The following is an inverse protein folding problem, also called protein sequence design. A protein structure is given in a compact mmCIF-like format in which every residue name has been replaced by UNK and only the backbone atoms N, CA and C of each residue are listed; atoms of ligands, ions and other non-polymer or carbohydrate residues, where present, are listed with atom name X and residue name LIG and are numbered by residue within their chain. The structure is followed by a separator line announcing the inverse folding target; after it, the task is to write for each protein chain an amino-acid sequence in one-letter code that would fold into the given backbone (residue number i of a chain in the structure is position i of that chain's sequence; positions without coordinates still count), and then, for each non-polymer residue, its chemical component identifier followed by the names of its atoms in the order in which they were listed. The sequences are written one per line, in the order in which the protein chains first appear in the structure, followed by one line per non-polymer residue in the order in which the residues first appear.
data_IF_747675358909
#
_entry.id   IF_747675358909
#
_cell.length_a   1.000
_cell.length_b   1.000
_cell.length_c   1.000
_cell.angle_alpha   90.00
_cell.angle_beta   90.00
_cell.angle_gamma   90.00
#
_symmetry.space_group_name_H-M   'P 1'
#
loop_
_entity.id
_entity.type
_entity.pdbx_description
1 polymer ?
#
# COMPACT_ATOMS: atom_id res chain seq x y z
N UNK A 1 -7.45 -15.34 3.01
CA UNK A 1 -8.20 -15.72 3.93
C UNK A 1 -9.76 -15.40 3.59
N UNK A 2 -10.36 -16.42 3.35
CA UNK A 2 -11.73 -16.16 2.79
C UNK A 2 -12.41 -16.57 4.09
N UNK A 3 -13.49 -15.79 4.62
CA UNK A 3 -14.65 -15.07 5.40
C UNK A 3 -16.22 -15.87 4.67
N UNK A 4 -16.37 -16.37 4.40
CA UNK A 4 -17.57 -16.60 3.58
C UNK A 4 -18.74 -16.35 3.82
N UNK A 5 -19.10 -16.47 5.29
CA UNK A 5 -20.26 -16.35 5.89
C UNK A 5 -20.09 -14.86 6.44
N UNK A 6 -19.27 -13.95 6.06
CA UNK A 6 -19.22 -12.88 6.43
C UNK A 6 -18.82 -11.88 5.10
N UNK A 7 -18.65 -12.98 3.99
CA UNK A 7 -18.89 -11.89 2.71
C UNK A 7 -17.40 -11.26 2.32
N UNK A 8 -16.44 -11.52 3.00
CA UNK A 8 -14.99 -11.18 2.93
C UNK A 8 -14.08 -11.91 2.76
N UNK A 9 -12.84 -11.43 1.99
CA UNK A 9 -11.33 -11.85 2.04
C UNK A 9 -10.48 -11.06 2.41
N UNK A 10 -9.71 -11.86 3.34
CA UNK A 10 -8.25 -10.64 3.91
C UNK A 10 -7.27 -11.16 3.05
N UNK A 11 -6.12 -10.15 2.44
CA UNK A 11 -4.61 -10.45 1.73
C UNK A 11 -4.14 -9.46 2.74
N UNK A 12 -3.03 -10.35 3.02
CA UNK A 12 -1.86 -9.63 3.37
C UNK A 12 -0.44 -9.75 3.05
N UNK A 13 -0.49 -8.20 3.12
CA UNK A 13 1.35 -7.98 2.17
C UNK A 13 2.19 -7.43 3.46
N UNK A 14 3.11 -8.12 3.05
CA UNK A 14 4.39 -7.85 3.98
C UNK A 14 5.84 -8.08 3.27
N UNK A 15 6.91 -7.45 3.77
CA UNK A 15 8.33 -8.16 3.85
C UNK A 15 9.12 -9.86 3.94
N UNK A 16 8.10 -10.50 3.35
CA UNK A 16 8.48 -12.16 3.86
C UNK A 16 8.52 -12.61 2.45
N UNK A 17 9.33 -13.66 2.71
CA UNK A 17 9.64 -14.60 1.56
C UNK A 17 8.64 -15.96 1.46
N UNK A 18 8.19 -16.28 -0.31
CA UNK A 18 7.18 -17.18 -0.47
C UNK A 18 7.56 -18.70 0.65
N UNK A 19 8.75 -18.79 0.42
CA UNK A 19 9.26 -20.42 1.14
C UNK A 19 8.85 -20.45 2.79
N UNK A 20 8.78 -19.47 3.65
CA UNK A 20 8.43 -19.43 4.69
C UNK A 20 6.86 -18.97 5.13
N UNK A 21 6.28 -18.92 4.17
CA UNK A 21 4.72 -19.24 4.93
C UNK A 21 4.32 -20.19 4.35
N UNK A 22 3.65 -20.68 5.82
CA UNK A 22 2.52 -22.05 6.28
C UNK A 22 2.22 -22.54 5.01
N UNK A 23 2.23 -23.61 5.24
CA UNK A 23 1.18 -24.21 3.80
C UNK A 23 -0.46 -24.38 4.66
N UNK A 24 -0.42 -24.77 6.15
CA UNK A 24 -1.43 -25.21 7.05
C UNK A 24 -2.58 -23.27 7.14
N UNK A 25 -3.37 -23.85 7.19
CA UNK A 25 -4.20 -22.70 7.15
C UNK A 25 -4.41 -22.09 8.46
N UNK A 26 -4.51 -22.48 9.47
CA UNK A 26 -4.38 -21.78 10.77
C UNK A 26 -2.57 -21.62 11.16
N UNK A 27 -1.66 -22.34 11.11
CA UNK A 27 -0.06 -21.76 10.68
C UNK A 27 -0.38 -20.54 9.56
N UNK A 28 -0.91 -20.52 8.25
CA UNK A 28 -0.63 -19.38 8.11
C UNK A 28 -1.24 -18.16 8.38
N UNK A 29 -2.61 -18.25 9.39
CA UNK A 29 -3.03 -17.65 9.85
C UNK A 29 -2.45 -16.63 10.99
N UNK A 30 -1.63 -17.28 11.61
CA UNK A 30 -0.86 -17.11 12.72
C UNK A 30 0.16 -16.75 12.42
N UNK A 31 0.83 -16.69 11.24
CA UNK A 31 1.86 -16.09 10.63
C UNK A 31 1.99 -14.64 9.81
N UNK A 32 0.69 -15.02 9.08
CA UNK A 32 -0.01 -13.08 8.82
C UNK A 32 0.11 -12.48 10.46
N UNK A 33 -0.98 -12.62 11.02
CA UNK A 33 -1.29 -11.62 12.06
C UNK A 33 0.09 -11.05 13.31
N UNK A 34 1.32 -12.29 12.69
CA UNK A 34 2.57 -11.85 13.92
C UNK A 34 3.02 -11.09 13.12
N UNK A 35 3.63 -10.79 11.74
CA UNK A 35 4.27 -9.86 11.05
C UNK A 35 4.50 -8.32 11.34
N UNK A 36 5.54 -8.04 11.43
CA UNK A 36 5.80 -6.45 11.76
C UNK A 36 5.72 -5.74 10.09
N UNK A 37 4.85 -4.65 10.43
CA UNK A 37 4.44 -3.62 9.37
C UNK A 37 3.74 -4.29 7.79
N UNK A 38 3.14 -5.97 8.32
CA UNK A 38 2.13 -6.06 7.36
C UNK A 38 0.72 -5.16 6.82
N UNK A 39 0.45 -4.73 5.79
CA UNK A 39 -1.19 -4.29 5.71
C UNK A 39 -2.22 -5.44 5.31
N UNK A 40 -2.81 -5.46 5.99
CA UNK A 40 -4.32 -6.41 5.51
C UNK A 40 -5.11 -5.51 4.58
N UNK A 41 -5.96 -6.09 3.69
CA UNK A 41 -6.54 -5.40 2.40
C UNK A 41 -7.94 -6.47 2.61
N UNK A 42 -9.07 -5.84 2.19
CA UNK A 42 -10.01 -6.12 3.03
C UNK A 42 -10.94 -6.02 1.44
N UNK A 43 -11.39 -7.70 1.01
CA UNK A 43 -12.23 -7.57 -0.11
C UNK A 43 -13.24 -7.71 0.60
N UNK A 44 -13.79 -6.60 0.32
CA UNK A 44 -15.87 -7.10 0.53
C UNK A 44 -16.44 -7.81 -0.83
N UNK A 45 -17.09 -8.73 -0.65
CA UNK A 45 -17.42 -9.37 -1.78
C UNK A 45 -18.70 -8.41 -2.49
N UNK A 46 -18.34 -8.41 -4.32
CA UNK A 46 -19.01 -7.74 -5.16
C UNK A 46 -18.71 -6.55 -5.12
N UNK A 47 -17.77 -5.99 -4.23
CA UNK A 47 -17.20 -4.60 -4.74
C UNK A 47 -16.61 -4.35 -5.76
N UNK A 48 -16.16 -5.44 -6.44
CA UNK A 48 -15.59 -5.18 -8.00
C UNK A 48 -16.22 -5.20 -9.35
N UNK A 49 -17.35 -4.96 -9.09
CA UNK A 49 -18.87 -5.33 -9.67
C UNK A 49 -19.84 -4.30 -9.58
N UNK A 50 -19.37 -2.96 -8.50
CA UNK A 50 -20.38 -2.22 -8.48
C UNK A 50 -19.57 -1.14 -8.50
N UNK A 51 -19.60 0.20 -9.76
CA UNK A 51 -18.80 0.63 -10.31
C UNK A 51 -19.44 2.32 -9.24
N UNK A 52 -20.55 1.88 -8.75
CA UNK A 52 -20.70 3.11 -7.41
C UNK A 52 -19.76 3.25 -6.31
N UNK A 53 -19.39 2.08 -6.09
CA UNK A 53 -18.74 1.24 -4.80
C UNK A 53 -17.42 2.13 -4.91
N UNK A 54 -16.88 3.31 -4.12
CA UNK A 54 -15.82 3.62 -4.03
C UNK A 54 -14.76 4.03 -2.67
N UNK A 55 -14.05 3.53 -2.01
CA UNK A 55 -13.45 3.98 -0.46
C UNK A 55 -13.19 5.54 -1.14
N UNK A 56 -12.91 5.87 -0.02
CA UNK A 56 -12.26 7.08 0.50
C UNK A 56 -10.83 6.96 1.19
N UNK A 57 -9.77 7.69 0.02
CA UNK A 57 -8.80 7.53 0.42
C UNK A 57 -7.95 8.74 2.04
N UNK A 58 -9.58 9.11 2.19
CA UNK A 58 -8.84 10.30 3.34
C UNK A 58 -8.23 11.90 3.32
N UNK A 59 -7.97 11.83 2.21
CA UNK A 59 -6.98 13.05 1.72
C UNK A 59 -8.16 14.52 1.45
N UNK A 60 -9.32 13.86 0.72
CA UNK A 60 -10.39 14.80 0.54
C UNK A 60 -11.23 15.01 1.76
N UNK A 61 -12.03 16.17 2.07
CA UNK A 61 -13.01 15.84 2.79
C UNK A 61 -14.25 14.91 3.08
N UNK A 62 -14.47 13.65 4.32
CA UNK A 62 -14.02 14.53 5.37
C UNK A 62 -12.77 14.14 5.51
N UNK A 63 -11.90 14.14 5.79
CA UNK A 63 -10.27 14.24 6.33
C UNK A 63 -9.86 12.96 7.00
N UNK A 64 -9.27 12.05 7.65
CA UNK A 64 -8.85 11.14 8.51
C UNK A 64 -7.40 10.73 8.57
N UNK A 65 -7.43 9.15 7.54
CA UNK A 65 -6.29 8.72 6.90
C UNK A 65 -5.37 9.35 5.86
N UNK A 66 -3.79 9.38 5.99
CA UNK A 66 -3.45 10.16 4.55
C UNK A 66 -3.05 9.49 3.90
N UNK A 67 -1.94 8.13 4.20
CA UNK A 67 -1.09 7.39 3.20
C UNK A 67 -0.33 6.49 4.16
N UNK A 68 0.02 5.44 3.69
CA UNK A 68 1.13 4.58 4.00
C UNK A 68 2.69 5.02 3.52
N UNK A 69 3.31 4.56 3.86
CA UNK A 69 5.13 4.90 3.26
C UNK A 69 6.22 4.24 3.07
N UNK A 70 6.61 3.64 2.02
CA UNK A 70 7.54 2.55 1.99
C UNK A 70 9.27 3.26 1.32
N UNK A 71 9.75 3.40 2.27
CA UNK A 71 11.52 3.63 2.61
C UNK A 71 12.19 2.72 1.55
N UNK A 72 12.95 3.51 0.23
CA UNK A 72 13.60 2.53 -0.73
C UNK A 72 14.77 3.05 -0.25
N UNK A 73 15.95 2.41 -1.22
CA UNK A 73 16.69 3.25 -1.41
C UNK A 73 17.47 4.14 -2.40
N UNK A 74 16.38 4.66 -3.43
CA UNK A 74 16.72 5.55 -4.30
C UNK A 74 15.36 5.80 -4.70
N UNK A 75 14.82 7.01 -4.06
CA UNK A 75 13.44 7.72 -4.76
C UNK A 75 13.10 7.88 -6.25
N UNK A 76 14.37 8.03 -6.92
CA UNK A 76 14.64 8.51 -8.12
C UNK A 76 14.29 7.32 -8.94
N UNK A 77 15.25 5.76 -9.14
CA UNK A 77 15.18 4.82 -9.06
C UNK A 77 14.05 4.46 -9.30
N UNK A 78 13.38 3.93 -8.15
CA UNK A 78 12.15 3.91 -7.99
C UNK A 78 10.81 4.58 -8.32
N UNK A 79 10.85 5.85 -8.96
CA UNK A 79 9.83 6.55 -9.03
C UNK A 79 10.13 6.55 -10.97
N UNK A 80 11.37 6.33 -11.65
CA UNK A 80 11.69 6.18 -13.37
C UNK A 80 10.78 4.63 -12.98
N UNK A 81 10.84 3.92 -12.50
CA UNK A 81 10.23 2.36 -12.62
C UNK A 81 8.99 2.30 -12.09
N UNK A 82 8.22 3.23 -11.79
CA UNK A 82 6.96 3.39 -10.98
C UNK A 82 6.19 4.09 -12.89
N UNK A 83 6.72 5.19 -13.35
CA UNK A 83 6.40 5.63 -14.51
C UNK A 83 6.84 5.27 -15.62
N UNK A 84 7.60 3.88 -15.78
CA UNK A 84 7.76 3.00 -17.34
C UNK A 84 6.22 1.78 -16.64
N UNK A 85 5.91 1.78 -15.30
CA UNK A 85 4.88 0.52 -15.21
C UNK A 85 3.60 1.22 -15.77
N UNK A 86 3.65 2.61 -15.53
CA UNK A 86 2.19 3.61 -15.78
C UNK A 86 1.73 3.81 -14.33
N UNK A 87 2.24 3.56 -13.47
CA UNK A 87 1.82 4.09 -12.08
C UNK A 87 1.41 5.43 -11.89
N UNK A 88 0.05 6.09 -11.27
CA UNK A 88 0.05 7.53 -10.93
C UNK A 88 0.38 7.83 -10.03
N UNK A 89 1.01 9.36 -10.40
CA UNK A 89 1.54 10.30 -9.16
C UNK A 89 0.87 11.01 -8.54
N UNK A 90 0.99 11.12 -7.20
CA UNK A 90 -0.20 12.86 -6.68
C UNK A 90 1.04 14.02 -6.39
N UNK A 91 2.31 13.22 -6.85
CA UNK A 91 3.24 14.28 -6.42
C UNK A 91 4.74 13.35 -6.72
N UNK A 92 5.27 13.59 -8.37
CA UNK A 92 6.92 13.20 -8.61
C UNK A 92 7.67 13.88 -7.07
N UNK A 93 8.99 13.26 -7.67
CA UNK A 93 10.38 13.15 -6.47
C UNK A 93 10.60 14.59 -6.38
N UNK A 94 10.12 15.65 -7.69
CA UNK A 94 10.73 16.73 -7.47
C UNK A 94 9.64 17.51 -7.81
N UNK A 95 8.18 17.73 -7.72
CA UNK A 95 7.38 18.46 -7.90
C UNK A 95 7.01 19.20 -6.97
N UNK A 96 7.50 18.98 -5.62
CA UNK A 96 7.26 20.52 -4.77
C UNK A 96 8.27 20.78 -4.03
N UNK A 97 7.64 21.91 -3.02
CA UNK A 97 9.24 22.25 -1.97
C UNK A 97 10.15 21.53 -1.97
N UNK A 98 9.81 20.18 -1.56
CA UNK A 98 10.39 18.79 -0.36
C UNK A 98 10.77 18.19 -1.81
N UNK A 99 12.04 18.30 -1.96
CA UNK A 99 12.70 17.16 -3.38
C UNK A 99 13.13 15.98 -2.61
N UNK A 100 12.82 15.32 -3.71
CA UNK A 100 13.32 13.48 -3.78
C UNK A 100 12.70 12.74 -2.34
N UNK A 101 11.29 13.27 -2.26
CA UNK A 101 9.98 12.57 -2.17
C UNK A 101 8.76 12.65 -3.07
N UNK A 102 8.22 11.58 -3.10
CA UNK A 102 7.29 11.46 -3.80
C UNK A 102 5.83 10.69 -3.05
N UNK A 103 4.69 10.89 -4.10
CA UNK A 103 3.55 10.02 -3.41
C UNK A 103 2.74 9.78 -4.97
N UNK A 104 2.61 8.04 -4.97
CA UNK A 104 1.74 7.80 -5.98
C UNK A 104 0.51 7.09 -5.66
N UNK A 105 -0.09 6.43 -6.11
CA UNK A 105 -1.61 5.68 -5.75
C UNK A 105 -1.29 4.81 -6.21
N UNK A 106 -2.32 3.94 -5.01
CA UNK A 106 -2.92 2.13 -5.93
C UNK A 106 -3.96 2.60 -6.70
N UNK A 107 -4.52 1.13 -6.90
CA UNK A 107 -6.05 1.06 -7.75
C UNK A 107 -7.57 1.80 -6.72
N UNK A 108 -7.39 1.88 -5.51
CA UNK A 108 -8.55 2.42 -5.20
C UNK A 108 -8.03 4.06 -4.40
N UNK A 109 -6.67 4.59 -4.89
CA UNK A 109 -6.53 5.86 -5.03
C UNK A 109 -6.05 6.50 -3.71
N UNK A 110 -5.56 5.25 -2.57
CA UNK A 110 -4.95 5.39 -1.62
C UNK A 110 -3.65 6.09 -1.64
N UNK A 111 -2.98 7.23 -0.88
CA UNK A 111 -1.53 7.67 -1.19
C UNK A 111 -0.42 6.29 -0.71
N UNK A 112 0.24 6.64 -1.32
CA UNK A 112 1.49 5.54 -0.69
C UNK A 112 2.90 6.70 -1.16
N UNK A 113 3.72 7.21 0.26
CA UNK A 113 4.97 8.11 0.32
C UNK A 113 5.85 7.06 -0.27
N UNK A 114 6.43 7.64 -1.17
CA UNK A 114 7.90 6.85 -1.51
C UNK A 114 9.39 7.74 -0.81
N UNK A 115 9.92 7.36 -0.05
CA UNK A 115 10.80 8.19 0.78
C UNK A 115 12.72 7.14 0.85
N UNK A 116 13.20 8.02 0.69
CA UNK A 116 15.12 7.61 1.64
C UNK A 116 15.15 7.60 2.82
N UNK A 117 14.54 7.47 4.04
CA UNK A 117 15.32 7.21 5.03
C UNK A 117 16.45 7.96 5.82
N UNK A 118 17.63 7.65 5.19
CA UNK A 118 18.75 8.46 5.30
C UNK A 118 18.76 9.87 4.95
N UNK A 119 18.05 10.15 3.71
CA UNK A 119 17.78 11.45 2.64
C UNK A 119 17.05 12.23 4.08
N UNK A 120 15.78 11.84 4.47
CA UNK A 120 15.01 12.25 5.60
C UNK A 120 15.17 12.59 7.19
N UNK A 121 16.39 11.57 7.94
CA UNK A 121 17.52 12.40 8.89
C UNK A 121 18.16 13.29 9.04
N UNK A 122 18.47 13.41 7.37
CA UNK A 122 19.65 14.87 6.94
C UNK A 122 19.01 16.15 6.49
N UNK A 123 17.35 16.01 7.11
CA UNK A 123 17.04 17.65 6.39
C UNK A 123 16.46 18.23 7.81
#
# INVERSE_FOLDING_TARGET
MDVPNLEFSLYFMGYEKPEDVPTDPKARAEFAFSRKATLELTHNFGTENDDKMKYHNGNSEPRGFGHIGIAVPDVYAASERFEKLGVPFIKKPDGGKMKGLAFIQDPDGYWIEILNYKRMASV
#
